data_IF_097501359971
#
_entry.id   IF_097501359971
#
_cell.length_a   1.000
_cell.length_b   1.000
_cell.length_c   1.000
_cell.angle_alpha   90.00
_cell.angle_beta   90.00
_cell.angle_gamma   90.00
#
_symmetry.space_group_name_H-M   'P 1'
#
loop_
_entity.id
_entity.type
_entity.pdbx_description
1 polymer ?
#
# COMPACT_ATOMS: atom_id res chain seq x y z
N UNK A 1 -59.08 -6.43 -3.16
CA UNK A 1 -59.28 -7.46 -1.89
C UNK A 1 -59.26 -8.90 -1.87
N UNK A 2 -58.69 -9.72 -1.79
CA UNK A 2 -58.77 -11.03 -1.26
C UNK A 2 -57.57 -11.81 -0.64
N UNK A 3 -57.35 -12.02 0.43
CA UNK A 3 -56.31 -12.57 1.12
C UNK A 3 -56.38 -13.69 1.17
N UNK A 4 -55.25 -14.16 0.54
CA UNK A 4 -55.82 -16.19 0.94
C UNK A 4 -54.57 -16.53 1.73
N UNK A 5 -54.73 -16.72 3.01
CA UNK A 5 -53.29 -17.02 4.25
C UNK A 5 -52.84 -18.89 3.62
N UNK A 6 -51.95 -18.92 3.53
CA UNK A 6 -51.39 -20.23 3.72
C UNK A 6 -50.49 -20.23 4.63
N UNK A 7 -51.37 -22.03 5.76
CA UNK A 7 -50.87 -22.37 6.80
C UNK A 7 -49.54 -22.58 6.07
N UNK A 8 -48.82 -22.43 7.04
CA UNK A 8 -47.17 -23.14 6.59
C UNK A 8 -47.41 -23.66 8.79
N UNK A 9 -47.16 -24.72 8.67
CA UNK A 9 -47.03 -25.77 9.63
C UNK A 9 -45.71 -25.37 10.36
N UNK A 10 -46.24 -25.60 11.69
CA UNK A 10 -45.31 -25.49 12.58
C UNK A 10 -44.35 -26.77 12.71
N UNK A 11 -43.39 -27.48 12.38
CA UNK A 11 -42.53 -28.63 12.59
C UNK A 11 -41.34 -27.72 13.09
N UNK A 12 -41.64 -28.10 14.48
CA UNK A 12 -40.46 -27.62 15.27
C UNK A 12 -39.37 -29.25 15.20
N UNK A 13 -37.95 -28.51 14.59
CA UNK A 13 -37.19 -29.37 14.54
C UNK A 13 -36.25 -29.01 15.24
N UNK A 14 -35.37 -29.29 16.33
CA UNK A 14 -33.77 -29.55 16.88
C UNK A 14 -33.32 -28.50 16.51
N UNK A 15 -32.92 -28.11 17.43
CA UNK A 15 -31.55 -26.72 17.84
C UNK A 15 -30.47 -28.05 17.52
N UNK A 16 -29.35 -27.84 16.63
CA UNK A 16 -28.23 -28.20 17.28
C UNK A 16 -27.59 -26.88 18.33
N UNK A 17 -27.33 -27.59 19.42
CA UNK A 17 -26.02 -26.90 19.98
C UNK A 17 -24.96 -26.18 19.49
N UNK A 18 -25.50 -24.66 19.52
CA UNK A 18 -23.72 -23.84 18.98
C UNK A 18 -23.05 -23.96 19.95
N UNK A 19 -21.96 -24.86 19.77
CA UNK A 19 -20.48 -24.76 20.78
C UNK A 19 -20.42 -23.39 21.05
N UNK A 20 -19.83 -22.81 22.31
CA UNK A 20 -19.62 -21.99 22.75
C UNK A 20 -19.14 -21.19 22.25
N UNK A 21 -19.82 -19.81 22.32
CA UNK A 21 -19.25 -18.04 22.49
C UNK A 21 -17.73 -18.74 22.38
N UNK A 22 -17.19 -17.84 21.16
CA UNK A 22 -15.54 -17.86 21.33
C UNK A 22 -15.12 -16.63 21.69
N UNK A 23 -14.97 -17.16 22.93
CA UNK A 23 -14.20 -15.72 23.56
C UNK A 23 -12.94 -16.09 23.07
N UNK A 24 -13.03 -14.70 22.48
CA UNK A 24 -11.18 -14.68 21.69
C UNK A 24 -10.74 -13.65 23.39
N UNK A 25 -10.02 -14.79 23.51
CA UNK A 25 -8.57 -14.61 24.44
C UNK A 25 -8.26 -13.38 24.00
N UNK A 26 -8.69 -12.17 24.68
CA UNK A 26 -7.40 -11.20 24.82
C UNK A 26 -6.03 -11.66 25.47
N UNK A 27 -5.24 -12.10 24.84
CA UNK A 27 -4.00 -12.49 24.86
C UNK A 27 -3.40 -10.55 25.20
N UNK A 28 -3.45 -10.59 26.25
CA UNK A 28 -2.50 -8.84 26.98
C UNK A 28 -1.37 -9.46 27.56
N UNK A 29 -0.56 -10.51 26.27
CA UNK A 29 0.88 -10.54 26.36
C UNK A 29 1.24 -9.16 26.21
N UNK A 30 2.31 -8.32 26.94
CA UNK A 30 3.22 -7.40 26.73
C UNK A 30 4.13 -8.21 25.61
N UNK A 31 4.89 -7.71 24.69
CA UNK A 31 5.96 -7.82 23.79
C UNK A 31 7.39 -8.56 24.99
N UNK A 32 7.28 -7.97 25.99
CA UNK A 32 7.96 -8.66 26.95
C UNK A 32 7.98 -9.93 27.29
N UNK A 33 6.79 -10.22 27.57
CA UNK A 33 6.05 -11.83 28.03
C UNK A 33 6.42 -12.59 26.93
N UNK A 34 6.00 -12.24 25.58
CA UNK A 34 6.05 -13.28 24.16
C UNK A 34 7.61 -13.35 24.61
N UNK A 35 8.43 -12.70 24.43
CA UNK A 35 9.76 -12.44 24.08
C UNK A 35 10.72 -13.81 25.17
N UNK A 36 10.20 -13.65 26.66
CA UNK A 36 10.44 -14.18 27.88
C UNK A 36 9.88 -16.18 27.40
N UNK A 37 8.45 -16.33 26.29
CA UNK A 37 8.37 -17.40 26.07
C UNK A 37 8.78 -18.01 24.68
N UNK A 38 9.46 -17.30 23.84
CA UNK A 38 10.72 -17.53 23.12
C UNK A 38 11.97 -18.31 23.63
N UNK A 39 12.19 -17.78 24.80
CA UNK A 39 13.66 -17.91 25.40
C UNK A 39 13.46 -19.27 26.51
N UNK A 40 12.09 -19.60 26.73
CA UNK A 40 12.06 -20.64 27.70
C UNK A 40 12.17 -21.59 27.49
N UNK A 41 13.27 -22.88 27.77
CA UNK A 41 12.82 -24.07 26.94
C UNK A 41 11.61 -24.92 27.39
N UNK A 42 11.03 -24.66 28.53
CA UNK A 42 9.36 -24.81 28.54
C UNK A 42 7.98 -24.62 28.18
N UNK A 43 8.41 -23.48 27.41
CA UNK A 43 7.47 -22.90 26.50
C UNK A 43 7.14 -23.58 25.27
N UNK A 44 6.05 -23.80 24.63
CA UNK A 44 5.27 -24.40 23.73
C UNK A 44 6.40 -23.61 22.12
N UNK A 45 6.86 -22.68 22.92
CA UNK A 45 7.10 -21.38 21.64
C UNK A 45 8.41 -21.45 21.95
N UNK A 46 9.43 -22.18 22.25
CA UNK A 46 10.73 -22.25 22.91
C UNK A 46 11.37 -22.66 21.58
N UNK A 47 12.82 -21.71 20.80
CA UNK A 47 13.20 -21.92 19.74
C UNK A 47 14.70 -21.57 20.41
N UNK A 48 15.53 -22.68 20.50
CA UNK A 48 16.61 -22.91 20.47
C UNK A 48 17.65 -21.59 20.05
N UNK A 49 18.65 -21.38 20.67
CA UNK A 49 19.57 -20.60 19.95
C UNK A 49 20.36 -21.08 18.71
N UNK A 50 20.06 -20.94 17.26
CA UNK A 50 20.43 -21.14 15.92
C UNK A 50 19.19 -22.08 15.40
N UNK A 51 18.40 -22.32 16.02
CA UNK A 51 17.09 -23.14 14.92
C UNK A 51 16.67 -22.14 14.32
N UNK A 52 16.85 -22.24 13.10
CA UNK A 52 15.68 -21.47 11.99
C UNK A 52 14.50 -22.13 12.11
N UNK A 53 13.33 -21.44 11.94
CA UNK A 53 11.70 -21.78 11.56
C UNK A 53 11.35 -22.85 10.78
N UNK A 54 10.67 -23.54 10.67
CA UNK A 54 10.12 -24.11 9.45
C UNK A 54 10.04 -23.17 8.07
N UNK A 55 10.93 -23.38 7.15
CA UNK A 55 11.07 -23.53 5.98
C UNK A 55 9.58 -23.37 5.59
N UNK A 56 8.89 -22.05 5.23
CA UNK A 56 7.83 -21.96 4.57
C UNK A 56 7.62 -22.19 3.48
N UNK A 57 6.94 -23.13 2.52
CA UNK A 57 6.99 -23.64 1.41
C UNK A 57 7.20 -22.51 0.26
N UNK A 58 6.68 -21.39 0.67
CA UNK A 58 6.70 -20.13 -0.22
C UNK A 58 7.68 -19.50 -0.08
N UNK A 59 8.84 -20.10 0.91
CA UNK A 59 10.09 -19.21 0.78
C UNK A 59 11.32 -19.67 -0.04
N UNK A 60 11.37 -18.55 -0.39
CA UNK A 60 12.34 -18.53 -1.96
C UNK A 60 13.87 -18.27 -0.93
N UNK A 61 14.50 -19.36 -1.34
CA UNK A 61 15.94 -19.20 -0.73
C UNK A 61 16.69 -17.91 -1.50
N UNK A 62 17.01 -17.59 -0.88
CA UNK A 62 17.81 -15.69 -1.32
C UNK A 62 19.55 -16.15 -0.91
N UNK A 63 20.03 -16.09 -1.85
CA UNK A 63 21.54 -16.38 -1.58
C UNK A 63 22.20 -15.47 -0.57
N UNK A 64 22.67 -16.18 0.58
CA UNK A 64 23.54 -15.44 1.74
C UNK A 64 24.79 -14.63 0.54
N UNK A 65 24.92 -13.82 0.48
CA UNK A 65 25.74 -12.76 0.76
C UNK A 65 25.60 -11.65 0.93
N UNK A 66 26.02 -11.64 2.20
CA UNK A 66 27.03 -10.69 3.41
C UNK A 66 26.64 -8.97 2.88
N UNK A 67 25.53 -8.75 3.24
CA UNK A 67 26.01 -6.54 4.08
C UNK A 67 26.18 -5.75 3.09
N UNK A 68 25.17 -4.76 2.46
CA UNK A 68 25.20 -3.54 2.45
C UNK A 68 24.29 -2.82 2.07
N UNK A 69 23.76 -1.50 2.56
CA UNK A 69 22.23 -0.66 2.19
C UNK A 69 21.09 -1.00 2.31
N UNK A 70 20.10 -0.83 3.57
CA UNK A 70 19.42 -0.89 4.24
C UNK A 70 18.38 0.02 3.07
N UNK A 71 18.38 -0.10 1.52
CA UNK A 71 17.00 0.45 0.82
C UNK A 71 16.35 -0.83 -0.15
N UNK A 72 16.13 -2.17 -0.01
CA UNK A 72 15.78 -2.83 -1.01
C UNK A 72 14.00 -3.19 -0.60
N UNK A 73 13.59 -3.07 -2.01
CA UNK A 73 12.49 -4.45 -2.75
C UNK A 73 11.16 -3.64 -2.41
N UNK A 74 10.56 -3.29 -3.46
CA UNK A 74 8.77 -3.34 -2.94
C UNK A 74 8.18 -5.18 -4.05
N UNK A 75 7.62 -6.00 -3.28
CA UNK A 75 7.73 -7.36 -4.08
C UNK A 75 6.53 -7.24 -4.35
N UNK A 76 6.46 -8.14 -5.76
CA UNK A 76 5.18 -8.73 -5.92
C UNK A 76 5.33 -10.01 -7.03
N UNK A 77 4.58 -11.05 -6.51
CA UNK A 77 4.46 -12.49 -7.12
C UNK A 77 4.43 -12.57 -8.32
N UNK A 78 4.74 -12.55 -9.27
CA UNK A 78 4.96 -13.73 -10.47
C UNK A 78 5.77 -13.73 -11.64
N UNK A 79 6.78 -12.38 -11.69
CA UNK A 79 7.59 -12.52 -12.63
C UNK A 79 8.48 -10.89 -12.21
N UNK A 80 8.64 -10.55 -11.30
CA UNK A 80 9.14 -9.34 -10.57
C UNK A 80 10.63 -9.15 -11.23
N UNK A 81 11.26 -8.94 -11.88
CA UNK A 81 12.20 -8.62 -12.17
C UNK A 81 12.89 -7.20 -11.21
N UNK A 82 13.50 -7.16 -10.37
CA UNK A 82 13.85 -6.22 -9.47
C UNK A 82 14.46 -5.28 -10.53
N UNK A 83 13.50 -4.01 -10.81
CA UNK A 83 13.71 -3.02 -11.51
C UNK A 83 14.80 -2.06 -10.84
N UNK A 84 15.84 -1.71 -11.60
CA UNK A 84 16.89 -0.58 -10.84
C UNK A 84 16.20 1.02 -11.41
N UNK A 85 16.73 1.85 -10.81
CA UNK A 85 15.74 3.08 -11.00
C UNK A 85 16.03 3.89 -12.31
N UNK A 86 17.24 3.25 -12.64
CA UNK A 86 17.02 3.83 -14.45
C UNK A 86 16.44 3.20 -15.25
N UNK A 87 16.31 1.99 -14.36
CA UNK A 87 15.83 0.94 -15.89
C UNK A 87 13.50 1.43 -15.55
N UNK A 88 13.26 1.87 -14.27
CA UNK A 88 12.40 2.67 -14.41
C UNK A 88 12.10 3.95 -14.82
N UNK A 89 12.97 4.91 -14.99
CA UNK A 89 13.21 5.75 -15.43
C UNK A 89 12.93 5.52 -17.17
N UNK A 90 13.18 4.64 -17.52
CA UNK A 90 13.67 4.43 -18.89
C UNK A 90 11.99 4.04 -19.39
N UNK A 91 11.31 2.91 -18.38
CA UNK A 91 9.96 3.01 -18.77
C UNK A 91 9.03 3.97 -19.09
N UNK A 92 9.06 4.77 -18.09
CA UNK A 92 8.41 6.17 -17.48
C UNK A 92 8.38 7.06 -18.97
N UNK A 93 9.62 6.99 -19.09
CA UNK A 93 9.49 7.98 -20.75
C UNK A 93 9.16 7.47 -22.02
N UNK A 94 9.20 5.88 -21.99
CA UNK A 94 8.75 5.41 -22.63
C UNK A 94 7.69 5.36 -23.06
N UNK A 95 6.78 5.16 -21.83
CA UNK A 95 5.15 5.65 -21.47
C UNK A 95 4.96 6.96 -21.98
N UNK A 96 5.36 7.98 -21.92
CA UNK A 96 5.09 9.35 -21.50
C UNK A 96 5.51 9.75 -23.65
N UNK A 97 6.48 8.63 -24.29
CA UNK A 97 6.69 8.86 -25.51
C UNK A 97 5.29 8.25 -26.19
N UNK A 98 4.75 6.76 -26.04
CA UNK A 98 3.80 6.57 -26.39
C UNK A 98 2.26 6.80 -26.26
N UNK A 99 2.62 7.86 -25.56
CA UNK A 99 1.25 8.64 -24.84
C UNK A 99 1.68 10.41 -25.89
N UNK A 100 2.52 10.45 -25.92
CA UNK A 100 2.53 11.73 -27.49
C UNK A 100 2.40 11.54 -28.68
N UNK A 101 3.25 10.34 -29.06
CA UNK A 101 2.70 9.80 -30.16
C UNK A 101 0.98 9.71 -30.45
N UNK A 102 0.18 9.00 -29.48
CA UNK A 102 -1.30 9.24 -29.56
C UNK A 102 -1.86 10.61 -29.71
N UNK A 103 -1.10 11.63 -29.29
CA UNK A 103 -1.43 12.71 -29.36
C UNK A 103 -1.67 13.59 -28.58
N UNK A 104 -0.79 13.13 -26.97
CA UNK A 104 -1.17 13.83 -25.46
C UNK A 104 -0.01 14.85 -25.64
N UNK A 105 -0.06 15.78 -25.13
CA UNK A 105 1.07 16.67 -25.13
C UNK A 105 1.51 16.19 -23.76
N UNK A 106 2.93 16.47 -23.98
CA UNK A 106 4.30 16.16 -22.61
C UNK A 106 4.13 16.81 -21.37
N UNK A 107 3.33 18.22 -21.99
CA UNK A 107 3.02 19.05 -20.81
C UNK A 107 1.86 18.58 -19.65
N UNK A 108 1.24 17.66 -20.47
CA UNK A 108 -0.45 17.57 -19.54
C UNK A 108 -0.37 16.41 -19.46
N UNK A 109 0.39 15.27 -19.03
CA UNK A 109 1.34 14.24 -18.70
C UNK A 109 1.80 13.98 -17.20
N UNK A 110 0.88 13.25 -16.50
CA UNK A 110 1.50 12.99 -14.74
C UNK A 110 1.68 11.51 -14.61
N UNK A 111 2.28 11.72 -14.15
CA UNK A 111 2.57 10.17 -12.98
C UNK A 111 1.58 10.08 -11.75
N UNK A 112 1.21 8.70 -11.85
CA UNK A 112 0.79 8.44 -10.75
C UNK A 112 0.89 7.05 -9.95
N UNK A 113 2.26 7.27 -8.84
CA UNK A 113 2.44 6.56 -8.06
C UNK A 113 1.04 5.78 -7.39
N UNK A 114 0.94 4.33 -7.63
CA UNK A 114 -0.19 3.23 -7.21
C UNK A 114 0.49 2.48 -6.04
N UNK A 115 -0.29 2.69 -4.90
CA UNK A 115 0.52 1.92 -3.26
C UNK A 115 -0.93 0.41 -3.34
N UNK A 116 0.01 -0.17 -2.55
CA UNK A 116 -0.87 -1.39 -3.21
C UNK A 116 -2.18 -1.13 -1.79
N UNK A 117 -2.16 -0.24 -1.31
CA UNK A 117 -3.00 -0.23 -0.59
C UNK A 117 -4.87 0.76 -1.06
N UNK A 118 -4.27 1.36 -2.70
CA UNK A 118 -5.31 1.60 -3.88
C UNK A 118 -5.88 -0.03 -4.85
N UNK A 119 -5.30 -1.00 -4.16
CA UNK A 119 -5.87 -2.02 -4.76
C UNK A 119 -7.16 -2.75 -3.70
N UNK A 120 -7.77 -3.34 -4.92
CA UNK A 120 -9.28 -4.37 -4.08
C UNK A 120 -8.38 -5.72 -4.23
N UNK A 121 -9.93 -6.47 -3.46
CA UNK A 121 -9.54 -8.14 -3.58
C UNK A 121 -9.49 -8.69 -4.71
N UNK A 122 -10.04 -7.86 -5.79
CA UNK A 122 -9.71 -8.62 -7.38
C UNK A 122 -8.45 -8.56 -7.89
N UNK A 123 -7.22 -7.64 -7.01
CA UNK A 123 -5.98 -7.25 -7.51
C UNK A 123 -5.86 -6.39 -8.74
N UNK A 124 -6.97 -5.38 -8.61
CA UNK A 124 -7.05 -4.38 -9.51
C UNK A 124 -7.01 -2.77 -8.81
N UNK A 125 -6.91 -1.84 -9.29
CA UNK A 125 -6.57 -0.29 -8.53
C UNK A 125 -8.51 -0.21 -7.97
N UNK A 126 -8.58 0.06 -7.18
CA UNK A 126 -10.22 0.53 -7.05
C UNK A 126 -10.91 1.58 -7.76
N UNK A 127 -11.87 1.09 -8.37
CA UNK A 127 -12.58 1.74 -9.37
C UNK A 127 -12.43 3.50 -8.40
N UNK A 128 -12.72 3.18 -7.33
CA UNK A 128 -13.25 4.51 -6.53
C UNK A 128 -11.65 5.56 -6.47
N UNK A 129 -10.82 4.85 -6.23
CA UNK A 129 -9.41 5.68 -6.50
C UNK A 129 -8.85 6.30 -7.81
N UNK A 130 -9.85 6.14 -9.19
CA UNK A 130 -9.38 7.07 -10.05
C UNK A 130 -10.21 8.30 -9.81
N UNK A 131 -10.96 8.13 -9.22
CA UNK A 131 -12.14 9.88 -9.09
C UNK A 131 -10.74 10.64 -8.09
N UNK A 132 -10.23 10.28 -7.08
CA UNK A 132 -9.05 10.82 -6.16
C UNK A 132 -7.94 11.05 -7.58
N UNK A 133 -7.16 10.16 -8.19
CA UNK A 133 -6.52 10.70 -9.00
C UNK A 133 -6.89 12.13 -10.19
N UNK A 134 -7.94 11.81 -10.91
CA UNK A 134 -8.40 13.22 -11.36
C UNK A 134 -8.34 14.24 -10.34
N UNK A 135 -8.57 14.26 -9.08
CA UNK A 135 -8.69 15.28 -8.20
C UNK A 135 -7.57 16.00 -8.10
N UNK A 136 -6.77 15.59 -7.50
CA UNK A 136 -4.91 15.46 -7.81
C UNK A 136 -4.03 16.03 -8.45
N UNK A 137 -4.41 15.59 -9.64
CA UNK A 137 -3.64 15.90 -11.44
C UNK A 137 -4.52 17.32 -11.71
N UNK A 138 -5.67 17.50 -11.75
CA UNK A 138 -6.15 18.62 -11.37
C UNK A 138 -5.66 19.87 -10.81
N UNK A 139 -5.44 19.58 -9.51
CA UNK A 139 -4.98 20.48 -8.41
C UNK A 139 -3.60 20.70 -8.60
N UNK A 140 -3.28 19.85 -8.99
CA UNK A 140 -1.64 20.20 -9.47
C UNK A 140 -1.45 20.82 -10.58
N UNK A 141 -2.38 20.96 -11.83
CA UNK A 141 -1.73 22.05 -12.97
C UNK A 141 -3.01 22.52 -13.09
N UNK A 142 -3.52 23.04 -11.70
CA UNK A 142 -4.33 24.44 -11.50
C UNK A 142 -3.40 25.06 -10.36
N UNK A 143 -2.61 24.69 -9.38
CA UNK A 143 -2.14 25.38 -8.52
C UNK A 143 -0.55 25.64 -8.49
N UNK A 144 0.10 24.59 -9.32
CA UNK A 144 1.71 24.76 -9.53
C UNK A 144 1.54 26.08 -10.49
N UNK A 145 1.11 26.37 -11.45
CA UNK A 145 1.78 27.23 -12.33
C UNK A 145 1.11 28.51 -11.73
N UNK A 146 0.17 28.72 -10.50
CA UNK A 146 -0.07 29.99 -9.55
C UNK A 146 0.88 30.13 -8.66
N UNK A 147 1.10 29.09 -7.88
CA UNK A 147 2.57 29.17 -7.20
C UNK A 147 3.79 29.20 -7.25
N UNK A 148 3.76 28.74 -8.59
CA UNK A 148 5.61 29.31 -9.21
C UNK A 148 5.39 30.82 -9.98
N UNK A 149 4.61 31.56 -10.00
CA UNK A 149 3.86 32.63 -10.41
C UNK A 149 4.39 33.40 -9.25
N UNK A 150 3.47 33.02 -8.09
CA UNK A 150 3.45 33.97 -6.55
C UNK A 150 4.97 33.89 -6.07
N UNK A 151 5.87 32.98 -6.61
CA UNK A 151 7.22 32.50 -6.03
C UNK A 151 7.96 33.56 -6.51
N UNK A 152 8.17 33.56 -8.32
CA UNK A 152 9.04 34.12 -8.84
C UNK A 152 8.60 35.55 -8.71
N UNK A 153 7.15 35.98 -8.27
CA UNK A 153 6.79 37.72 -8.41
C UNK A 153 7.72 38.05 -6.86
N UNK A 154 7.26 37.45 -5.69
CA UNK A 154 7.94 37.29 -4.50
C UNK A 154 9.60 37.67 -4.50
N UNK A 155 10.25 36.68 -5.21
CA UNK A 155 11.77 36.74 -5.06
C UNK A 155 12.55 37.70 -6.24
N UNK A 156 11.29 38.45 -6.97
CA UNK A 156 11.82 39.57 -7.89
C UNK A 156 11.69 40.83 -7.39
N UNK A 157 10.66 41.07 -6.19
CA UNK A 157 10.43 42.06 -5.48
C UNK A 157 11.13 42.12 -4.24
N UNK A 158 11.43 41.14 -3.38
CA UNK A 158 12.13 40.86 -2.38
C UNK A 158 14.00 41.17 -2.61
N UNK A 159 14.19 41.32 -3.81
CA UNK A 159 15.70 41.03 -3.94
C UNK A 159 15.55 42.28 -4.57
N UNK A 160 14.72 43.19 -5.23
CA UNK A 160 14.15 44.94 -5.60
C UNK A 160 14.59 45.61 -4.90
N UNK A 161 14.08 45.00 -3.06
CA UNK A 161 14.40 46.24 -2.00
C UNK A 161 15.87 46.66 -1.91
N UNK A 162 15.75 47.96 -1.88
CA UNK A 162 17.23 48.42 -1.34
C UNK A 162 17.86 48.33 0.41
N UNK A 163 18.70 47.52 0.34
CA UNK A 163 19.55 47.91 1.40
C UNK A 163 19.63 48.94 2.01
N UNK A 164 18.52 49.10 3.05
CA UNK A 164 18.60 50.33 3.80
C UNK A 164 20.00 50.27 5.00
N UNK A 165 21.07 50.46 4.22
CA UNK A 165 22.43 50.32 5.74
C UNK A 165 22.39 51.59 6.26
N UNK A 166 21.73 51.42 7.56
CA UNK A 166 22.22 52.37 8.39
C UNK A 166 23.63 52.48 8.83
#
# INVERSE_FOLDING_TARGET
MCRRAGLFSTTSMYHPHLPGVYRQRRFNSSIKALCAAFSNPASPYYLAPGTAGPASPDDVALPEQSSETHAKGIIHSSSQKLLYPSELGELLEQGREKLAQSGFQRSYIWQQNIVWGDQDPFQHVNNVQYVRFFESVRSQFILLPILAYICTYYHIYFASSPTTTL
#
